data_IF_787895802171
#
_entry.id   IF_787895802171
#
_cell.length_a   1.000
_cell.length_b   1.000
_cell.length_c   1.000
_cell.angle_alpha   90.00
_cell.angle_beta   90.00
_cell.angle_gamma   90.00
#
_symmetry.space_group_name_H-M   'P 1'
#
loop_
_entity.id
_entity.type
_entity.pdbx_description
1 polymer ?
#
# COMPACT_ATOMS: atom_id res chain seq x y z
N UNK A 1 -13.45 22.84 -12.17
CA UNK A 1 -12.42 24.01 -11.62
C UNK A 1 -11.74 23.53 -12.88
N UNK A 2 -11.10 24.35 -13.21
CA UNK A 2 -9.78 24.19 -13.98
C UNK A 2 -8.36 25.13 -13.65
N UNK A 3 -7.78 23.69 -13.21
CA UNK A 3 -5.90 24.69 -13.15
C UNK A 3 -5.50 24.27 -14.17
N UNK A 4 -4.08 24.90 -14.73
CA UNK A 4 -3.47 24.89 -15.43
C UNK A 4 -2.06 24.97 -14.74
N UNK A 5 -0.94 23.82 -15.43
CA UNK A 5 0.66 24.06 -14.77
C UNK A 5 1.63 23.18 -15.71
N UNK A 6 2.64 24.25 -15.50
CA UNK A 6 3.09 23.97 -16.26
C UNK A 6 4.72 22.95 -15.97
N UNK A 7 4.62 22.40 -16.49
CA UNK A 7 5.84 21.14 -16.30
C UNK A 7 7.25 21.52 -17.09
N UNK A 8 8.05 21.27 -16.40
CA UNK A 8 9.17 21.01 -16.97
C UNK A 8 9.59 19.76 -18.52
N UNK A 9 10.84 20.07 -19.71
CA UNK A 9 9.99 18.51 -20.02
C UNK A 9 10.49 17.35 -19.85
N UNK A 10 11.42 17.02 -19.03
CA UNK A 10 11.80 15.74 -17.92
C UNK A 10 10.70 15.46 -17.67
N UNK A 11 9.80 15.97 -17.00
CA UNK A 11 8.80 15.78 -15.73
C UNK A 11 7.77 15.26 -16.66
N UNK A 12 6.87 16.17 -17.74
CA UNK A 12 5.91 15.77 -19.15
C UNK A 12 6.56 14.25 -19.33
N UNK A 13 7.65 14.52 -19.90
CA UNK A 13 8.29 12.71 -20.50
C UNK A 13 8.61 11.90 -19.56
N UNK A 14 8.49 12.21 -18.52
CA UNK A 14 8.22 11.54 -17.35
C UNK A 14 6.80 10.73 -16.40
N UNK A 15 5.86 11.92 -16.18
CA UNK A 15 4.38 11.65 -16.19
C UNK A 15 3.83 10.64 -17.68
N UNK A 16 3.75 11.30 -18.65
CA UNK A 16 3.28 10.21 -20.09
C UNK A 16 4.20 8.95 -20.15
N UNK A 17 5.74 8.52 -19.74
CA UNK A 17 5.98 7.28 -19.73
C UNK A 17 5.04 6.30 -18.53
N UNK A 18 4.92 6.71 -17.56
CA UNK A 18 4.56 5.96 -16.72
C UNK A 18 3.09 5.87 -16.87
N UNK A 19 2.45 6.89 -17.58
CA UNK A 19 1.32 6.67 -17.61
C UNK A 19 0.73 5.29 -18.16
N UNK A 20 1.85 5.48 -19.22
CA UNK A 20 1.55 4.53 -20.44
C UNK A 20 1.97 3.11 -19.62
N UNK A 21 3.03 3.39 -18.44
CA UNK A 21 3.14 1.43 -18.23
C UNK A 21 2.19 1.35 -16.89
N UNK A 22 0.77 1.87 -16.84
CA UNK A 22 0.00 1.82 -16.01
C UNK A 22 -0.58 1.71 -16.77
N UNK A 23 -1.21 2.02 -18.57
CA UNK A 23 -1.64 1.70 -19.15
C UNK A 23 -3.08 2.65 -19.42
N UNK A 24 -2.60 4.00 -18.57
CA UNK A 24 -3.50 4.70 -18.36
C UNK A 24 -3.38 6.03 -19.23
N UNK A 25 -4.39 6.98 -19.36
CA UNK A 25 -4.27 8.08 -19.32
C UNK A 25 -3.27 9.23 -19.23
N UNK A 26 -2.68 10.13 -19.75
CA UNK A 26 -2.10 10.79 -18.88
C UNK A 26 -2.41 11.63 -17.61
N UNK A 27 -4.30 12.23 -18.15
CA UNK A 27 -4.57 13.30 -17.37
C UNK A 27 -5.33 12.82 -16.11
N UNK A 28 -5.74 11.77 -16.36
CA UNK A 28 -6.36 10.45 -15.06
C UNK A 28 -4.86 9.73 -14.09
N UNK A 29 -3.74 9.63 -14.82
CA UNK A 29 -2.62 8.99 -14.51
C UNK A 29 -2.26 10.51 -13.19
N UNK A 30 -1.75 11.50 -13.81
CA UNK A 30 -1.68 12.81 -12.79
C UNK A 30 -3.02 13.28 -11.75
N UNK A 31 -4.26 13.17 -12.23
CA UNK A 31 -5.00 13.01 -10.82
C UNK A 31 -5.18 12.24 -10.03
N UNK A 32 -4.45 11.24 -10.61
CA UNK A 32 -3.92 9.56 -9.10
C UNK A 32 -3.17 10.06 -8.39
N UNK A 33 -2.12 10.89 -9.18
CA UNK A 33 -0.81 11.40 -8.62
C UNK A 33 -1.01 12.97 -7.54
N UNK A 34 -2.02 13.62 -8.13
CA UNK A 34 -2.74 14.70 -7.13
C UNK A 34 -3.49 13.73 -5.92
N UNK A 35 -4.21 13.21 -5.78
CA UNK A 35 -4.60 12.82 -4.92
C UNK A 35 -4.43 12.25 -4.18
N UNK A 36 -2.92 11.24 -4.21
CA UNK A 36 -2.41 10.23 -3.89
C UNK A 36 -1.09 11.35 -2.71
N UNK A 37 -1.03 12.36 -3.09
CA UNK A 37 0.09 13.39 -3.10
C UNK A 37 -0.75 14.17 -1.86
N UNK A 38 -1.90 14.74 -1.98
CA UNK A 38 -2.61 15.31 -1.16
C UNK A 38 -3.31 14.42 -0.36
N UNK A 39 -3.60 12.82 -0.26
CA UNK A 39 -4.01 12.31 0.47
C UNK A 39 -3.30 12.52 2.04
N UNK A 40 -4.48 12.62 2.99
CA UNK A 40 -3.76 12.59 4.26
C UNK A 40 -2.69 11.21 4.55
N UNK A 41 -1.68 11.08 4.23
CA UNK A 41 -0.69 9.86 4.83
C UNK A 41 -0.63 9.76 6.28
N UNK A 42 -1.39 8.76 7.06
CA UNK A 42 -1.21 8.52 8.29
C UNK A 42 0.46 8.63 8.67
N UNK A 43 0.55 10.32 9.69
CA UNK A 43 1.87 10.92 9.70
C UNK A 43 2.62 9.90 11.03
N UNK A 44 1.39 9.77 11.81
CA UNK A 44 2.27 9.16 13.11
C UNK A 44 1.43 7.64 13.26
N UNK A 45 2.56 6.93 13.81
CA UNK A 45 1.83 6.19 14.73
C UNK A 45 0.28 5.45 14.86
N UNK A 46 -0.15 6.84 15.53
CA UNK A 46 -1.48 6.44 16.20
C UNK A 46 -2.21 6.91 15.19
N UNK A 47 -2.12 7.74 13.94
CA UNK A 47 -3.33 7.75 13.28
C UNK A 47 -3.18 6.32 12.05
N UNK A 48 -1.92 5.64 12.34
CA UNK A 48 -2.31 4.49 11.67
C UNK A 48 -2.52 3.46 12.56
N UNK A 49 -2.78 3.32 13.91
CA UNK A 49 -3.29 2.63 14.73
C UNK A 49 -4.92 2.19 14.43
N UNK A 50 -5.49 3.73 14.48
CA UNK A 50 -6.71 4.45 14.25
C UNK A 50 -7.48 3.94 12.95
N UNK A 51 -6.61 4.23 12.35
CA UNK A 51 -7.10 3.77 10.95
C UNK A 51 -7.08 2.18 10.78
N UNK A 52 -6.32 1.39 11.60
CA UNK A 52 -6.49 -0.38 11.73
C UNK A 52 -7.69 -0.82 12.46
N UNK A 53 -7.94 -0.23 13.46
CA UNK A 53 -9.50 -0.02 14.54
C UNK A 53 -10.35 0.00 13.80
N UNK A 54 -10.68 1.66 13.02
CA UNK A 54 -11.30 1.87 12.37
C UNK A 54 -11.94 0.89 10.98
N UNK A 55 -11.03 0.14 10.55
CA UNK A 55 -11.00 -0.86 9.24
C UNK A 55 -11.27 -1.88 9.88
N UNK A 56 -11.59 -2.62 11.50
CA UNK A 56 -11.51 -3.65 12.38
C UNK A 56 -10.57 -4.36 11.90
N UNK A 57 -9.17 -4.12 11.61
CA UNK A 57 -8.15 -4.88 11.45
C UNK A 57 -7.30 -5.13 12.90
N UNK A 58 -7.07 -4.44 13.58
CA UNK A 58 -7.07 -4.93 15.13
C UNK A 58 -7.73 -6.05 16.17
N UNK A 59 -7.78 -7.06 16.22
CA UNK A 59 -8.05 -8.25 17.05
C UNK A 59 -8.96 -9.14 15.77
N UNK A 60 -8.50 -8.91 14.56
CA UNK A 60 -9.18 -9.23 13.80
C UNK A 60 -8.73 -11.00 13.85
N UNK A 61 -7.45 -11.02 14.16
CA UNK A 61 -7.48 -12.88 14.71
C UNK A 61 -7.05 -13.12 15.91
N UNK A 62 -7.90 -12.44 16.52
CA UNK A 62 -8.21 -12.57 18.11
C UNK A 62 -8.59 -14.30 18.55
N UNK A 63 -9.57 -14.65 17.62
CA UNK A 63 -10.11 -15.90 17.85
C UNK A 63 -9.27 -17.00 17.02
N UNK A 64 -8.20 -17.02 16.54
CA UNK A 64 -6.92 -17.77 16.00
C UNK A 64 -6.08 -18.82 17.48
N UNK A 65 -7.11 -19.56 17.84
CA UNK A 65 -6.94 -20.57 18.90
C UNK A 65 -5.83 -21.73 18.35
N UNK A 66 -5.75 -21.69 17.13
CA UNK A 66 -4.27 -22.70 16.45
C UNK A 66 -3.10 -21.84 16.75
N UNK A 67 -3.05 -20.47 16.89
CA UNK A 67 -1.44 -19.56 16.87
C UNK A 67 -1.64 -19.20 18.58
N UNK A 68 -1.33 -20.01 19.45
CA UNK A 68 -0.51 -19.81 20.38
C UNK A 68 0.63 -18.78 20.66
N UNK A 69 1.20 -19.17 20.21
CA UNK A 69 2.47 -18.10 20.14
C UNK A 69 2.77 -17.56 18.65
N UNK A 70 2.48 -16.12 18.90
CA UNK A 70 2.56 -15.58 17.22
C UNK A 70 4.16 -15.37 16.62
N UNK A 71 4.71 -15.47 17.44
CA UNK A 71 6.68 -15.33 17.17
C UNK A 71 6.58 -16.21 16.87
N UNK A 72 6.10 -17.84 17.53
CA UNK A 72 7.00 -18.86 17.17
C UNK A 72 6.35 -19.10 15.44
N UNK A 73 4.89 -19.08 15.50
CA UNK A 73 4.48 -19.22 14.56
C UNK A 73 4.74 -18.44 13.02
N UNK A 74 4.91 -17.26 13.29
CA UNK A 74 5.95 -16.13 12.41
C UNK A 74 7.42 -16.64 11.45
N UNK A 75 8.00 -17.50 12.81
CA UNK A 75 9.08 -18.23 12.54
C UNK A 75 9.16 -19.58 11.75
N UNK A 76 7.96 -20.05 12.41
CA UNK A 76 7.81 -21.55 11.65
C UNK A 76 7.37 -21.07 10.11
N UNK A 77 6.45 -20.18 9.86
CA UNK A 77 5.98 -19.42 8.88
C UNK A 77 6.77 -19.31 7.40
N UNK A 78 8.18 -18.40 7.91
CA UNK A 78 8.85 -17.62 7.39
C UNK A 78 10.13 -18.73 7.01
N UNK A 79 10.51 -20.06 7.80
CA UNK A 79 11.25 -21.25 7.22
C UNK A 79 10.88 -22.13 6.45
N UNK A 80 9.31 -22.20 6.43
CA UNK A 80 8.35 -22.63 5.43
C UNK A 80 9.03 -21.89 4.27
N UNK A 81 8.26 -21.29 4.12
CA UNK A 81 8.79 -20.64 2.84
C UNK A 81 9.86 -20.17 2.16
N UNK A 82 10.93 -20.28 3.38
CA UNK A 82 12.55 -20.61 2.32
C UNK A 82 12.87 -21.83 2.13
N UNK A 83 12.51 -22.55 2.83
CA UNK A 83 12.33 -24.05 2.06
C UNK A 83 11.96 -24.17 1.44
N UNK A 84 10.81 -23.70 0.97
CA UNK A 84 9.68 -23.96 -0.10
C UNK A 84 8.94 -25.85 0.10
N UNK A 85 8.75 -25.80 1.86
CA UNK A 85 8.11 -26.93 2.03
C UNK A 85 6.56 -26.51 1.97
N UNK A 86 5.94 -26.89 0.78
CA UNK A 86 4.58 -26.76 1.06
C UNK A 86 4.25 -27.77 1.62
N UNK A 87 3.36 -27.41 2.92
CA UNK A 87 2.85 -28.24 3.58
C UNK A 87 1.31 -28.58 3.13
N UNK A 88 1.59 -29.83 2.47
CA UNK A 88 0.26 -30.51 1.64
C UNK A 88 -1.03 -30.70 2.46
#
# INVERSE_FOLDING_TARGET
MTLSIELPEALEKRLQQEATEHGMDVVVYAQQLIERGLSDTLKTGGEIVAYWEAQGVLGAWADRSDIHDSAEYARTLRATAEKREHKA
#
